data_IF_427340294381
#
_entry.id   IF_427340294381
#
_cell.length_a   1.000
_cell.length_b   1.000
_cell.length_c   1.000
_cell.angle_alpha   90.00
_cell.angle_beta   90.00
_cell.angle_gamma   90.00
#
_symmetry.space_group_name_H-M   'P 1'
#
loop_
_entity.id
_entity.type
_entity.pdbx_description
1 polymer ?
#
# COMPACT_ATOMS: atom_id res chain seq x y z
N UNK A 1 -5.31 7.81 13.67
CA UNK A 1 -5.69 9.37 13.44
C UNK A 1 -5.82 9.01 11.98
N UNK A 2 -7.39 8.86 11.33
CA UNK A 2 -7.10 9.16 9.66
C UNK A 2 -6.54 10.40 10.19
N UNK A 3 -6.47 11.02 8.50
CA UNK A 3 -6.13 12.30 8.26
C UNK A 3 -7.40 12.74 7.79
N UNK A 4 -7.96 13.57 9.00
CA UNK A 4 -8.65 14.46 8.61
C UNK A 4 -8.43 15.85 7.93
N UNK A 5 -9.27 16.38 6.77
CA UNK A 5 -8.53 17.42 5.78
C UNK A 5 -7.23 16.91 5.09
N UNK A 6 -7.52 16.35 4.36
CA UNK A 6 -6.72 15.97 3.29
C UNK A 6 -6.86 16.90 1.95
N UNK A 7 -6.00 17.66 1.18
CA UNK A 7 -5.63 18.19 0.34
C UNK A 7 -5.66 17.15 -0.84
N UNK A 8 -6.66 17.15 -1.88
CA UNK A 8 -6.67 16.71 -3.35
C UNK A 8 -6.34 16.90 -4.24
N UNK A 9 -4.81 16.36 -4.66
CA UNK A 9 -4.45 17.08 -5.85
C UNK A 9 -4.78 15.60 -7.22
N UNK A 10 -5.00 16.24 -8.44
CA UNK A 10 -5.06 15.69 -9.38
C UNK A 10 -4.01 14.67 -10.35
N UNK A 11 -4.70 13.31 -10.72
CA UNK A 11 -3.45 12.50 -11.49
C UNK A 11 -2.53 13.38 -12.36
N UNK A 12 -2.94 14.54 -13.06
CA UNK A 12 -2.51 15.40 -13.87
C UNK A 12 -1.13 16.12 -13.01
N UNK A 13 -1.58 16.81 -11.65
CA UNK A 13 -0.66 17.46 -11.13
C UNK A 13 0.24 16.47 -10.60
N UNK A 14 -0.06 15.23 -9.82
CA UNK A 14 0.40 14.11 -9.56
C UNK A 14 1.67 13.76 -10.46
N UNK A 15 1.70 13.77 -11.63
CA UNK A 15 2.49 13.42 -12.86
C UNK A 15 3.49 14.42 -13.07
N UNK A 16 3.13 15.83 -13.32
CA UNK A 16 3.77 17.21 -13.56
C UNK A 16 4.80 16.88 -12.23
N UNK A 17 4.38 16.47 -10.92
CA UNK A 17 5.53 16.88 -9.94
C UNK A 17 5.91 15.53 -9.45
N UNK A 18 6.71 14.85 -10.64
CA UNK A 18 7.77 13.42 -10.78
C UNK A 18 6.72 12.40 -9.89
N UNK A 19 5.09 11.89 -9.61
CA UNK A 19 4.60 11.30 -9.61
C UNK A 19 5.04 11.97 -7.65
N UNK A 20 4.68 12.75 -7.15
CA UNK A 20 4.74 12.67 -5.26
C UNK A 20 3.78 13.48 -5.05
N UNK A 21 3.77 13.64 -3.85
CA UNK A 21 2.86 14.35 -2.61
C UNK A 21 3.41 15.05 -1.87
N UNK A 22 3.02 15.93 -0.82
CA UNK A 22 3.63 16.93 0.08
C UNK A 22 2.62 16.30 1.30
N UNK A 23 3.73 15.97 2.00
CA UNK A 23 3.02 14.99 3.20
C UNK A 23 2.49 16.41 4.78
N UNK A 24 3.41 17.45 4.45
CA UNK A 24 3.30 18.66 5.51
C UNK A 24 1.96 19.38 5.03
N UNK A 25 1.65 19.36 3.66
CA UNK A 25 0.27 19.52 3.04
C UNK A 25 -1.06 18.67 3.43
N UNK A 26 -0.30 17.34 3.95
CA UNK A 26 -1.36 16.02 3.73
C UNK A 26 -2.17 16.33 2.19
N UNK A 27 -1.31 16.21 1.30
CA UNK A 27 -1.53 15.73 -0.37
C UNK A 27 -1.69 14.13 -0.33
N UNK A 28 -2.85 14.57 -1.16
CA UNK A 28 -3.35 12.83 -1.59
C UNK A 28 -3.81 12.87 -3.19
N UNK A 29 -2.83 12.47 -3.98
CA UNK A 29 -3.34 12.30 -5.78
C UNK A 29 -4.84 10.80 -5.15
N UNK A 30 -5.76 11.42 -6.16
CA UNK A 30 -6.87 10.50 -6.24
C UNK A 30 -7.08 9.39 -7.28
N UNK A 31 -6.90 8.62 -7.82
CA UNK A 31 -7.02 7.81 -8.70
C UNK A 31 -8.63 7.38 -9.55
N UNK A 32 -9.14 8.15 -10.29
CA UNK A 32 -10.67 8.19 -10.43
C UNK A 32 -10.75 7.04 -10.82
N UNK A 33 -10.52 5.93 -11.50
CA UNK A 33 -10.76 5.05 -12.13
C UNK A 33 -10.83 3.26 -11.14
N UNK A 34 -10.26 3.42 -10.11
CA UNK A 34 -10.23 2.82 -8.56
C UNK A 34 -10.71 3.52 -7.50
N UNK A 35 -11.14 5.07 -7.35
CA UNK A 35 -11.37 5.20 -6.36
C UNK A 35 -10.44 5.13 -4.96
N UNK A 36 -9.43 5.07 -5.39
CA UNK A 36 -8.26 5.14 -4.36
C UNK A 36 -7.37 6.19 -4.14
N UNK A 37 -7.56 6.86 -3.10
CA UNK A 37 -6.45 8.01 -2.15
C UNK A 37 -5.05 7.58 -2.03
N UNK A 38 -4.03 8.00 -2.46
CA UNK A 38 -2.76 7.77 -2.53
C UNK A 38 -1.89 8.92 -1.76
N UNK A 39 -1.16 9.10 -0.41
CA UNK A 39 -0.22 9.70 -0.17
C UNK A 39 1.06 9.30 -0.28
N UNK A 40 2.37 9.14 -1.17
CA UNK A 40 3.48 9.05 -0.95
C UNK A 40 4.45 9.31 0.39
N UNK A 41 4.54 8.99 1.23
CA UNK A 41 5.63 9.44 1.82
C UNK A 41 6.68 9.50 1.94
N UNK A 42 7.17 8.30 1.28
CA UNK A 42 8.40 7.98 0.63
C UNK A 42 8.26 7.32 -0.52
N UNK A 43 9.08 7.30 -1.46
CA UNK A 43 8.97 6.64 -2.89
C UNK A 43 10.02 5.62 -2.58
N UNK A 44 11.10 5.50 -1.48
CA UNK A 44 11.65 4.40 -1.15
C UNK A 44 13.20 3.89 -2.18
N UNK A 45 14.19 3.79 -1.90
CA UNK A 45 15.16 3.23 -2.65
C UNK A 45 14.94 1.89 -3.51
N UNK A 46 15.88 1.36 -4.47
CA UNK A 46 16.02 0.82 -5.24
C UNK A 46 15.17 1.15 -6.84
N UNK A 47 14.35 0.16 -7.02
CA UNK A 47 14.07 -0.39 -8.32
C UNK A 47 12.88 -0.43 -8.23
N UNK A 48 12.05 -0.03 -9.23
CA UNK A 48 10.23 -0.53 -9.75
C UNK A 48 10.29 -1.78 -9.95
N UNK A 49 9.48 -2.82 -10.00
CA UNK A 49 9.11 -3.77 -10.28
C UNK A 49 8.88 -4.01 -11.81
N UNK A 50 9.65 -4.29 -12.83
CA UNK A 50 9.92 -4.54 -13.84
C UNK A 50 8.89 -5.22 -15.05
N UNK A 51 8.88 -4.74 -16.13
CA UNK A 51 8.05 -5.50 -16.85
C UNK A 51 7.86 -7.22 -16.94
N UNK A 52 7.49 -7.98 -16.72
CA UNK A 52 7.20 -9.20 -17.48
C UNK A 52 8.14 -10.24 -15.49
N UNK A 53 8.48 -9.17 -14.72
CA UNK A 53 9.23 -9.34 -13.82
C UNK A 53 8.43 -9.87 -12.56
N UNK A 54 8.54 -10.86 -11.57
CA UNK A 54 7.89 -11.47 -10.20
C UNK A 54 9.24 -11.62 -9.37
N UNK A 55 7.94 -11.19 -8.03
CA UNK A 55 9.66 -11.01 -6.77
C UNK A 55 8.30 -11.02 -5.82
N UNK A 56 9.15 -11.31 -5.04
CA UNK A 56 8.26 -11.04 -3.15
C UNK A 56 9.05 -9.60 -3.01
N UNK A 57 7.27 -9.25 -2.30
CA UNK A 57 7.36 -8.20 -1.90
C UNK A 57 6.94 -8.52 -0.18
N UNK A 58 7.55 -7.70 0.87
CA UNK A 58 7.56 -7.76 2.49
C UNK A 58 6.77 -6.32 2.62
N UNK A 59 5.45 -6.21 3.14
CA UNK A 59 4.65 -5.60 3.84
C UNK A 59 4.04 -5.24 5.11
N UNK A 60 4.74 -4.15 5.22
CA UNK A 60 4.07 -3.66 7.37
C UNK A 60 3.36 -2.67 6.89
N UNK A 61 1.98 -3.35 7.66
CA UNK A 61 0.85 -2.38 7.53
C UNK A 61 -0.01 -2.00 8.88
N UNK A 62 -0.24 -0.55 9.04
CA UNK A 62 -1.80 -1.28 9.73
C UNK A 62 -3.12 -0.77 9.22
N UNK A 63 -3.94 -1.30 8.95
CA UNK A 63 -5.45 -1.14 8.90
C UNK A 63 -6.26 -0.56 9.80
N UNK A 64 -6.77 0.62 9.11
CA UNK A 64 -7.92 1.45 10.21
C UNK A 64 -9.26 1.56 9.11
N UNK A 65 -10.46 0.93 10.19
CA UNK A 65 -11.51 0.99 9.48
C UNK A 65 -12.54 2.47 9.97
N UNK A 66 -12.45 2.99 8.43
CA UNK A 66 -12.77 4.42 8.80
C UNK A 66 -14.18 4.29 9.31
N UNK A 67 -15.64 3.60 8.61
CA UNK A 67 -16.60 3.40 9.35
C UNK A 67 -16.52 3.46 10.75
N UNK A 68 -16.34 2.24 11.24
CA UNK A 68 -16.47 2.09 12.81
C UNK A 68 -15.47 2.87 13.60
N UNK A 69 -14.09 4.13 12.74
CA UNK A 69 -13.38 4.50 13.83
C UNK A 69 -12.21 3.47 14.63
N UNK A 70 -11.76 2.64 14.04
CA UNK A 70 -11.21 1.50 14.56
C UNK A 70 -9.87 0.57 13.68
N UNK A 71 -9.04 0.54 14.71
CA UNK A 71 -7.75 -0.16 13.76
C UNK A 71 -8.34 -1.80 14.17
N UNK A 72 -8.52 -2.46 13.19
CA UNK A 72 -9.19 -3.40 12.59
C UNK A 72 -7.65 -4.86 12.26
N UNK A 73 -6.34 -4.34 12.31
CA UNK A 73 -5.47 -5.12 11.86
C UNK A 73 -4.11 -4.71 11.67
N UNK A 74 -2.85 -5.20 12.21
CA UNK A 74 -1.94 -4.65 11.85
C UNK A 74 -0.57 -5.43 12.46
N UNK A 75 0.16 -5.70 11.60
CA UNK A 75 1.46 -5.93 11.54
C UNK A 75 2.54 -5.58 12.38
N UNK A 76 2.36 -4.34 12.78
CA UNK A 76 3.85 -2.98 12.99
C UNK A 76 3.61 -3.35 14.87
N UNK A 77 3.21 -4.28 15.31
CA UNK A 77 3.16 -4.68 16.38
C UNK A 77 4.65 -5.25 17.05
N UNK A 78 4.88 -5.67 18.12
CA UNK A 78 5.83 -6.62 18.87
C UNK A 78 5.22 -7.64 18.44
N UNK A 79 4.45 -8.29 18.81
CA UNK A 79 3.69 -10.05 18.54
C UNK A 79 4.07 -10.34 16.85
N UNK A 80 4.09 -9.36 15.99
CA UNK A 80 4.18 -9.91 14.91
C UNK A 80 5.80 -9.08 13.74
N UNK A 81 6.44 -8.76 14.87
CA UNK A 81 8.11 -8.66 14.46
C UNK A 81 8.79 -9.70 13.64
N UNK A 82 8.70 -10.63 14.12
CA UNK A 82 8.98 -11.48 13.22
C UNK A 82 8.51 -12.62 12.02
N UNK A 83 6.95 -11.97 11.46
CA UNK A 83 5.76 -12.59 11.09
C UNK A 83 4.99 -11.00 10.29
N UNK A 84 6.46 -10.87 9.11
CA UNK A 84 5.71 -9.87 8.19
C UNK A 84 4.78 -10.23 7.26
N UNK A 85 4.25 -9.36 6.58
CA UNK A 85 3.28 -9.83 5.43
C UNK A 85 4.51 -10.54 4.27
N UNK A 86 4.60 -11.39 3.34
CA UNK A 86 4.98 -11.64 2.19
C UNK A 86 4.16 -12.13 1.12
N UNK A 87 4.19 -11.51 0.33
CA UNK A 87 3.20 -11.72 -1.00
C UNK A 87 4.54 -11.66 -2.69
N UNK A 88 3.81 -12.38 -3.22
CA UNK A 88 4.56 -12.85 -4.44
C UNK A 88 3.88 -11.62 -5.31
N UNK A 89 4.51 -10.90 -6.18
CA UNK A 89 4.07 -9.69 -7.08
C UNK A 89 4.52 -9.70 -8.13
N UNK A 90 3.44 -9.48 -9.11
CA UNK A 90 3.74 -9.31 -10.74
C UNK A 90 3.59 -8.50 -11.67
N UNK A 91 4.41 -7.87 -12.27
CA UNK A 91 3.79 -6.99 -13.24
C UNK A 91 4.16 -7.29 -14.94
N UNK A 92 2.73 -7.08 -15.37
CA UNK A 92 2.40 -7.36 -16.91
C UNK A 92 1.67 -6.22 -17.42
N UNK A 93 3.13 -5.71 -18.20
CA UNK A 93 2.56 -4.41 -18.92
C UNK A 93 2.06 -3.47 -17.87
N UNK A 94 2.39 -2.95 -16.62
CA UNK A 94 1.85 -2.02 -15.53
C UNK A 94 0.85 -3.05 -15.40
N UNK A 95 0.41 -3.61 -15.24
CA UNK A 95 -0.76 -4.33 -14.43
C UNK A 95 0.07 -5.59 -13.71
N UNK A 96 -0.29 -5.03 -11.99
CA UNK A 96 0.18 -5.66 -11.46
C UNK A 96 -1.23 -6.73 -10.64
N UNK A 97 -0.28 -7.81 -10.28
CA UNK A 97 -1.12 -8.76 -10.03
C UNK A 97 -0.25 -9.31 -8.57
N UNK A 98 -1.00 -10.11 -7.19
CA UNK A 98 -0.13 -10.13 -6.00
C UNK A 98 -1.47 -11.15 -5.27
N UNK A 99 -0.55 -11.72 -4.81
CA UNK A 99 -1.04 -13.27 -3.76
C UNK A 99 -0.34 -12.96 -2.70
N UNK A 100 -0.82 -13.13 -1.40
CA UNK A 100 -0.06 -13.76 0.13
C UNK A 100 0.26 -14.81 0.16
N UNK A 101 1.55 -14.82 0.52
CA UNK A 101 2.49 -16.23 0.81
C UNK A 101 2.02 -16.55 2.43
N UNK A 102 2.06 -15.44 3.45
CA UNK A 102 1.92 -15.62 5.15
C UNK A 102 1.66 -13.55 5.23
N UNK A 103 1.21 -14.25 6.37
CA UNK A 103 1.20 -12.46 6.97
C UNK A 103 -0.62 -12.47 8.06
N UNK A 104 -0.24 -11.33 8.64
CA UNK A 104 -1.32 -10.74 9.53
C UNK A 104 -2.79 -10.78 8.35
N UNK A 105 -2.71 -10.03 7.55
CA UNK A 105 -3.44 -9.39 6.53
C UNK A 105 -4.27 -11.19 6.01
N UNK A 106 -3.34 -12.57 5.49
CA UNK A 106 -4.01 -13.27 5.15
C UNK A 106 -4.58 -13.92 6.39
N UNK A 107 -3.94 -14.12 7.31
CA UNK A 107 -4.72 -14.96 8.86
C UNK A 107 -6.10 -14.40 9.25
N UNK A 108 -6.21 -12.92 9.12
CA UNK A 108 -7.31 -12.13 9.67
C UNK A 108 -8.45 -12.05 8.68
N UNK A 109 -8.62 -12.25 7.50
CA UNK A 109 -9.18 -12.04 7.06
C UNK A 109 -9.76 -13.66 5.87
N UNK A 110 -9.05 -14.52 6.04
CA UNK A 110 -8.05 -15.89 5.55
C UNK A 110 -8.59 -16.26 4.39
N UNK A 111 -7.85 -15.03 3.34
CA UNK A 111 -7.67 -14.51 2.10
C UNK A 111 -6.68 -14.58 1.93
N UNK A 112 -5.60 -15.44 0.53
CA UNK A 112 -4.76 -14.94 -0.43
C UNK A 112 -4.37 -14.12 -0.91
N UNK A 113 -5.25 -13.41 -1.49
CA UNK A 113 -5.86 -12.32 -2.05
C UNK A 113 -5.25 -10.94 -1.17
N UNK A 114 -4.24 -9.73 -2.56
CA UNK A 114 -4.38 -8.92 -1.61
C UNK A 114 -5.72 -7.81 -1.87
N UNK A 115 -5.56 -6.62 -1.08
CA UNK A 115 -6.51 -5.53 -1.52
C UNK A 115 -5.85 -5.00 -3.10
N UNK A 116 -6.78 -4.52 -3.87
CA UNK A 116 -6.10 -4.59 -4.97
C UNK A 116 -5.58 -2.75 -5.49
N UNK A 117 -6.18 -2.34 -4.12
CA UNK A 117 -5.89 -1.16 -3.37
C UNK A 117 -4.45 -0.54 -3.13
N UNK A 118 -3.47 -1.74 -2.45
CA UNK A 118 -2.51 -2.17 -2.21
C UNK A 118 -1.18 -1.73 -3.65
N UNK A 119 -1.86 -2.50 -4.28
CA UNK A 119 -1.04 -2.31 -5.49
C UNK A 119 -1.07 -1.45 -6.53
N UNK A 120 -1.83 -0.23 -6.01
CA UNK A 120 -1.67 0.76 -7.12
C UNK A 120 -0.04 1.72 -6.82
N UNK A 121 0.21 1.55 -5.48
CA UNK A 121 1.59 1.99 -5.34
C UNK A 121 2.65 1.65 -6.42
N UNK A 122 2.80 0.31 -6.53
CA UNK A 122 3.91 -0.46 -7.28
C UNK A 122 4.17 0.68 -8.90
N UNK A 123 3.04 1.35 -8.77
CA UNK A 123 3.51 1.96 -10.60
C UNK A 123 4.55 3.38 -10.77
N UNK A 124 4.23 3.69 -8.51
CA UNK A 124 5.31 4.82 -8.40
C UNK A 124 6.71 4.77 -7.51
N UNK A 125 6.17 3.51 -7.07
CA UNK A 125 7.62 3.42 -5.73
C UNK A 125 8.69 2.72 -6.13
N UNK A 126 10.26 2.53 -5.41
CA UNK A 126 10.67 1.48 -5.73
C UNK A 126 10.86 0.49 -4.77
N UNK A 127 10.98 -0.23 -5.19
CA UNK A 127 11.40 -1.47 -3.84
C UNK A 127 12.89 -2.19 -3.46
N UNK A 128 12.92 -1.55 -2.46
CA UNK A 128 14.69 -1.64 -1.46
C UNK A 128 14.71 -2.40 -0.64
N UNK A 129 16.18 -2.43 -0.29
CA UNK A 129 16.44 -2.74 0.81
C UNK A 129 17.21 -1.63 2.09
N UNK A 130 16.84 -2.74 3.44
CA UNK A 130 17.89 -1.32 3.48
C UNK A 130 19.15 -1.84 4.42
N UNK A 131 19.90 -1.77 2.54
CA UNK A 131 21.75 -2.00 2.68
C UNK A 131 22.65 -1.11 2.73
N UNK A 132 22.26 0.32 2.87
CA UNK A 132 22.82 1.25 3.25
C UNK A 132 22.47 2.38 4.09
N UNK A 133 23.05 3.05 4.59
CA UNK A 133 22.83 3.96 5.91
C UNK A 133 21.35 5.46 5.17
N UNK A 134 21.34 5.38 4.01
CA UNK A 134 20.88 6.24 3.04
C UNK A 134 19.19 5.34 2.64
N UNK A 135 19.29 4.54 2.36
CA UNK A 135 18.34 3.16 1.89
C UNK A 135 17.13 3.35 2.63
N UNK A 136 16.00 3.87 1.85
CA UNK A 136 14.80 4.20 2.70
C UNK A 136 13.69 2.67 1.96
N UNK A 137 12.96 2.32 3.30
CA UNK A 137 11.26 2.06 2.09
C UNK A 137 10.65 2.67 1.71
N UNK A 138 10.08 2.06 0.77
CA UNK A 138 8.82 2.69 0.36
C UNK A 138 7.56 3.03 1.63
N UNK A 139 7.43 4.04 1.09
CA UNK A 139 6.20 4.26 2.46
C UNK A 139 5.42 5.00 2.13
N UNK A 140 3.64 4.26 2.03
CA UNK A 140 2.61 5.27 1.31
C UNK A 140 1.48 4.95 2.68
N UNK A 141 0.58 5.87 2.23
CA UNK A 141 -0.74 5.65 2.77
C UNK A 141 -1.87 5.55 1.95
N UNK A 142 -2.85 5.07 2.04
CA UNK A 142 -3.85 4.59 1.40
C UNK A 142 -5.14 4.85 2.02
N UNK A 143 -5.92 5.31 1.05
CA UNK A 143 -7.56 5.58 1.52
C UNK A 143 -8.65 4.12 0.44
N UNK A 144 -8.81 3.31 0.36
CA UNK A 144 -9.17 2.25 0.06
C UNK A 144 -11.25 2.20 -0.13
N UNK A 145 -11.15 1.91 -0.91
CA UNK A 145 -12.92 1.53 -1.06
C UNK A 145 -12.97 0.62 -1.01
N UNK A 146 -14.54 -0.01 -0.24
CA UNK A 146 -14.45 -1.22 -0.33
C UNK A 146 -14.13 -2.46 -1.65
N UNK A 147 -14.76 -2.06 -2.82
CA UNK A 147 -14.62 -2.39 -3.92
C UNK A 147 -12.71 -3.12 -4.18
N UNK A 148 -12.02 -2.54 -3.84
CA UNK A 148 -10.17 -2.40 -3.89
C UNK A 148 -9.93 -2.67 -2.46
N UNK A 149 -10.98 -3.13 -1.45
CA UNK A 149 -10.48 -3.57 -0.14
C UNK A 149 -9.92 -4.86 -0.01
N UNK A 150 -9.98 -6.00 1.36
CA UNK A 150 -9.49 -7.01 1.54
C UNK A 150 -11.38 -7.68 1.53
N UNK A 151 -11.36 -8.93 2.05
CA UNK A 151 -12.57 -9.34 1.53
C UNK A 151 -13.93 -9.24 1.97
N UNK A 152 -13.44 -8.73 3.33
CA UNK A 152 -14.34 -8.59 4.51
C UNK A 152 -14.91 -6.96 4.38
N UNK A 153 -14.03 -6.30 3.96
CA UNK A 153 -14.70 -4.59 3.61
C UNK A 153 -14.97 -4.84 2.34
N UNK A 154 -15.00 -5.72 1.21
CA UNK A 154 -15.92 -5.61 0.08
C UNK A 154 -17.05 -6.38 0.66
N UNK A 155 -17.12 -7.36 1.44
CA UNK A 155 -18.55 -8.02 1.69
C UNK A 155 -19.14 -7.19 2.41
N UNK A 156 -18.80 -6.47 3.67
CA UNK A 156 -19.68 -5.50 4.24
C UNK A 156 -19.82 -3.77 3.94
N UNK A 157 -18.67 -3.60 2.54
CA UNK A 157 -19.00 -1.98 1.96
C UNK A 157 -18.47 -1.19 3.00
N UNK A 158 -16.99 -1.07 3.35
CA UNK A 158 -17.01 -0.22 4.06
C UNK A 158 -15.48 0.16 4.03
N UNK A 159 -14.94 1.35 3.74
CA UNK A 159 -13.36 1.66 3.22
C UNK A 159 -12.81 1.58 4.44
N UNK A 160 -11.55 1.21 4.09
CA UNK A 160 -10.07 1.45 4.71
C UNK A 160 -9.08 2.60 5.05
N UNK A 161 -8.69 2.95 5.69
CA UNK A 161 -7.48 3.72 5.69
C UNK A 161 -6.17 2.81 5.83
N UNK A 162 -4.84 2.33 4.90
CA UNK A 162 -4.13 1.89 5.39
C UNK A 162 -2.40 2.81 5.25
N UNK A 163 -1.87 2.15 6.57
CA UNK A 163 -0.42 3.18 5.77
C UNK A 163 0.64 1.91 5.77
N UNK A 164 1.06 1.27 4.96
CA UNK A 164 2.16 0.36 4.25
C UNK A 164 3.65 1.00 4.05
N UNK A 165 4.66 0.13 4.71
CA UNK A 165 5.72 -0.23 4.12
C UNK A 165 6.29 -1.26 3.12
N UNK A 166 6.82 -1.26 2.09
CA UNK A 166 7.18 -1.80 1.28
C UNK A 166 8.54 -1.86 0.97
N UNK A 167 8.92 -3.73 1.00
CA UNK A 167 10.52 -3.59 0.91
C UNK A 167 10.49 -4.86 0.17
N UNK A 168 11.72 -5.30 -0.87
CA UNK A 168 11.95 -6.10 -1.84
C UNK A 168 12.37 -7.44 -1.01
N UNK A 169 11.72 -8.74 -0.99
CA UNK A 169 11.90 -9.71 -0.68
C UNK A 169 13.09 -10.33 -1.09
N UNK A 170 13.24 -11.68 -0.24
CA UNK A 170 14.49 -12.48 -0.96
C UNK A 170 13.82 -13.69 -1.98
#
# INVERSE_FOLDING_TARGET
NIPGNIRVISEEEFHRNDSTTDVEKNEYVFFRRKGVYMQIVDKGSGEKIANGESLRVVARYTEFNIASDTIQSSNCITSYEMIPDIMTCSNTEGLFTASFLQGAMYKTYNSAAVPAGWLVPFTYINLGRLDSPTATLAHVRLIVPASQGQASAAANVYPCFYEIKYQRGL
#
